data_IF_282323792051
#
_entry.id   IF_282323792051
#
_cell.length_a   1.000
_cell.length_b   1.000
_cell.length_c   1.000
_cell.angle_alpha   90.00
_cell.angle_beta   90.00
_cell.angle_gamma   90.00
#
_symmetry.space_group_name_H-M   'P 1'
#
loop_
_entity.id
_entity.type
_entity.pdbx_description
1 polymer ?
#
# COMPACT_ATOMS: atom_id res chain seq x y z
N UNK A 1 12.87 -59.90 -25.03
CA UNK A 1 13.32 -60.28 -26.49
C UNK A 1 12.32 -59.51 -27.07
N UNK A 2 13.34 -58.43 -27.98
CA UNK A 2 13.91 -57.81 -28.65
C UNK A 2 14.13 -58.90 -29.87
N UNK A 3 13.97 -57.79 -31.10
CA UNK A 3 14.72 -57.92 -32.81
C UNK A 3 13.50 -56.49 -33.40
N UNK A 4 13.46 -55.41 -33.48
CA UNK A 4 15.03 -54.88 -34.43
C UNK A 4 14.37 -55.32 -36.02
N UNK A 5 14.03 -53.86 -36.69
CA UNK A 5 14.42 -53.23 -37.88
C UNK A 5 14.38 -53.90 -39.33
N UNK A 6 13.83 -52.88 -39.99
CA UNK A 6 14.51 -52.02 -41.20
C UNK A 6 13.53 -51.31 -41.93
N UNK A 7 13.99 -50.15 -42.34
CA UNK A 7 13.40 -49.56 -43.37
C UNK A 7 14.19 -49.61 -44.62
N UNK A 8 13.51 -49.18 -45.80
CA UNK A 8 14.55 -48.97 -47.02
C UNK A 8 14.13 -47.24 -47.76
N UNK A 9 15.57 -46.67 -48.15
CA UNK A 9 15.95 -45.60 -48.11
C UNK A 9 15.34 -45.59 -49.75
N UNK A 10 14.86 -44.49 -50.02
CA UNK A 10 14.87 -43.87 -51.68
C UNK A 10 16.12 -42.14 -51.55
N UNK A 11 17.23 -42.85 -52.43
CA UNK A 11 17.92 -41.32 -52.79
C UNK A 11 16.94 -40.14 -53.71
N UNK A 12 17.34 -38.90 -53.54
CA UNK A 12 17.10 -37.95 -54.55
C UNK A 12 18.10 -36.94 -54.47
N UNK A 13 18.68 -35.91 -55.17
CA UNK A 13 19.79 -35.73 -55.89
C UNK A 13 19.47 -34.35 -55.62
N UNK A 14 20.74 -33.46 -55.10
CA UNK A 14 21.32 -32.08 -55.17
C UNK A 14 20.29 -30.80 -56.07
N UNK A 15 20.47 -29.78 -55.22
CA UNK A 15 20.73 -28.74 -56.00
C UNK A 15 20.91 -27.50 -54.58
N UNK A 16 22.28 -27.37 -54.59
CA UNK A 16 23.44 -26.36 -53.81
C UNK A 16 23.18 -24.74 -54.61
N UNK A 17 22.87 -23.62 -53.95
CA UNK A 17 23.00 -22.44 -54.21
C UNK A 17 23.74 -21.76 -53.03
N UNK A 18 25.29 -21.40 -52.51
CA UNK A 18 25.47 -20.68 -51.50
C UNK A 18 25.20 -18.97 -52.13
N UNK A 19 24.35 -18.70 -51.33
CA UNK A 19 24.28 -17.19 -51.09
C UNK A 19 25.49 -16.53 -50.10
N UNK A 20 26.39 -16.04 -50.18
CA UNK A 20 27.32 -15.36 -49.26
C UNK A 20 26.50 -13.92 -48.25
N UNK A 21 26.54 -14.47 -46.64
CA UNK A 21 26.80 -13.79 -45.77
C UNK A 21 27.57 -12.61 -46.12
N UNK A 22 27.03 -11.42 -46.40
CA UNK A 22 27.21 -9.54 -46.22
C UNK A 22 27.38 -9.67 -44.15
N UNK A 23 28.62 -9.28 -43.29
CA UNK A 23 28.48 -9.22 -42.65
C UNK A 23 28.76 -7.77 -42.34
N UNK A 24 27.56 -6.53 -42.38
CA UNK A 24 27.65 -5.38 -42.26
C UNK A 24 27.78 -4.97 -40.73
N UNK A 25 29.11 -4.41 -39.77
CA UNK A 25 29.14 -3.79 -38.81
C UNK A 25 28.05 -2.75 -38.69
N UNK A 26 26.98 -3.20 -37.64
CA UNK A 26 26.54 -2.45 -37.39
C UNK A 26 26.77 -1.40 -35.94
N UNK A 27 26.57 0.03 -36.83
CA UNK A 27 26.92 0.79 -35.74
C UNK A 27 26.41 1.20 -34.19
N UNK A 28 26.71 0.73 -32.81
CA UNK A 28 25.97 0.67 -31.86
C UNK A 28 25.00 2.05 -31.61
N UNK A 29 23.82 2.18 -32.14
CA UNK A 29 22.93 2.92 -31.95
C UNK A 29 23.01 2.65 -29.76
N UNK A 30 23.32 4.32 -29.79
CA UNK A 30 23.02 4.91 -29.17
C UNK A 30 21.68 4.43 -28.24
N UNK A 31 21.30 3.97 -27.01
CA UNK A 31 19.99 4.42 -26.43
C UNK A 31 19.49 5.34 -25.86
N UNK A 32 18.49 5.99 -26.81
CA UNK A 32 17.73 7.17 -26.61
C UNK A 32 17.18 6.44 -25.80
N UNK A 33 17.36 6.84 -24.38
CA UNK A 33 16.72 7.27 -22.99
C UNK A 33 14.88 6.94 -23.53
N UNK A 34 14.16 6.47 -23.40
CA UNK A 34 12.61 6.59 -23.51
C UNK A 34 12.20 7.61 -22.53
N UNK A 35 11.77 8.95 -23.00
CA UNK A 35 11.69 9.72 -21.55
C UNK A 35 10.78 9.31 -20.44
N UNK A 36 11.63 8.65 -19.44
CA UNK A 36 10.97 8.39 -18.51
C UNK A 36 9.54 9.16 -18.04
N UNK A 37 8.52 8.54 -18.10
CA UNK A 37 7.36 9.23 -17.38
C UNK A 37 7.21 10.49 -16.89
N UNK A 38 6.68 11.11 -17.56
CA UNK A 38 6.52 12.16 -16.89
C UNK A 38 5.03 12.26 -16.12
N UNK A 39 5.22 11.73 -14.95
CA UNK A 39 4.34 11.21 -14.31
C UNK A 39 2.59 12.31 -14.67
N UNK A 40 2.12 11.70 -15.11
CA UNK A 40 0.68 12.76 -15.87
C UNK A 40 0.28 12.97 -14.59
N UNK A 41 0.40 13.82 -14.22
CA UNK A 41 -0.67 14.05 -12.57
C UNK A 41 -1.61 15.26 -13.15
N UNK A 42 -2.71 14.86 -12.19
CA UNK A 42 -3.80 15.57 -13.02
C UNK A 42 -3.63 17.01 -12.76
N UNK A 43 -4.06 18.16 -13.40
CA UNK A 43 -3.89 19.00 -13.23
C UNK A 43 -4.05 19.81 -12.16
N UNK A 44 -4.71 19.62 -11.07
CA UNK A 44 -5.63 20.05 -10.00
C UNK A 44 -4.41 19.91 -8.97
N UNK A 45 -3.46 19.23 -9.12
CA UNK A 45 -2.41 18.54 -7.99
C UNK A 45 -1.14 19.57 -8.04
N UNK A 46 -0.66 20.28 -7.23
CA UNK A 46 0.34 20.85 -7.14
C UNK A 46 1.31 19.85 -6.83
N UNK A 47 2.55 20.47 -8.02
CA UNK A 47 3.47 19.76 -7.93
C UNK A 47 4.46 19.22 -6.88
N UNK A 48 4.91 20.41 -6.24
CA UNK A 48 5.28 20.25 -4.66
C UNK A 48 5.29 19.15 -3.87
N UNK A 49 3.56 19.48 -3.75
CA UNK A 49 2.69 18.74 -1.96
C UNK A 49 2.80 17.24 -2.65
N UNK A 50 1.94 17.27 -4.06
CA UNK A 50 1.21 15.79 -4.59
C UNK A 50 0.13 15.32 -3.89
N UNK A 51 -0.52 16.41 -3.86
CA UNK A 51 -1.79 17.14 -3.53
C UNK A 51 -2.36 17.97 -4.06
N UNK A 52 -3.82 17.99 -3.81
CA UNK A 52 -4.31 19.50 -4.55
C UNK A 52 -4.19 20.80 -3.27
N UNK A 53 -3.53 20.61 -2.66
CA UNK A 53 -3.29 21.66 -1.38
C UNK A 53 -1.15 22.26 -1.66
N UNK A 54 -0.94 23.28 -1.81
CA UNK A 54 0.25 23.47 -1.60
C UNK A 54 0.72 23.29 -0.66
N UNK A 55 2.32 23.33 -0.33
CA UNK A 55 2.74 22.87 1.05
C UNK A 55 3.04 24.32 1.44
N UNK A 56 2.66 24.18 3.20
CA UNK A 56 2.66 25.37 3.75
C UNK A 56 3.96 25.97 4.06
N UNK A 57 4.53 27.03 4.32
CA UNK A 57 5.66 27.33 5.23
C UNK A 57 5.81 27.35 6.58
N UNK A 58 6.64 26.82 6.90
CA UNK A 58 6.76 26.72 8.47
C UNK A 58 6.99 28.65 9.23
N UNK A 59 7.15 29.45 8.81
CA UNK A 59 7.15 30.40 8.96
C UNK A 59 5.74 31.54 9.14
N UNK A 60 4.69 30.74 8.19
CA UNK A 60 3.40 30.99 8.18
C UNK A 60 2.63 30.51 9.53
N UNK A 61 3.09 29.42 9.51
CA UNK A 61 2.18 28.81 10.92
C UNK A 61 1.96 29.17 12.47
N UNK A 62 0.91 28.87 12.79
CA UNK A 62 1.12 29.15 14.97
C UNK A 62 1.94 28.06 15.14
N UNK A 63 1.93 28.13 16.26
CA UNK A 63 2.91 27.41 17.46
C UNK A 63 2.21 25.94 17.40
N UNK A 64 1.32 25.69 17.14
CA UNK A 64 1.16 24.26 17.13
C UNK A 64 1.53 23.61 15.41
N UNK A 65 1.38 24.65 14.52
CA UNK A 65 2.14 24.09 13.26
C UNK A 65 3.21 24.33 13.30
N UNK A 66 3.93 24.98 13.22
CA UNK A 66 5.29 24.62 13.60
C UNK A 66 5.65 23.66 14.15
N UNK A 67 4.67 23.00 15.38
CA UNK A 67 5.71 21.56 15.82
C UNK A 67 5.34 20.54 15.35
N UNK A 68 4.11 20.48 14.39
CA UNK A 68 3.57 19.58 13.37
C UNK A 68 4.34 19.31 12.17
N UNK A 69 5.01 20.79 11.54
CA UNK A 69 5.92 20.71 10.78
C UNK A 69 7.17 20.05 11.19
N UNK A 70 8.01 20.90 12.13
CA UNK A 70 9.23 20.00 12.79
C UNK A 70 8.98 18.56 12.65
N UNK A 71 7.81 18.02 13.24
CA UNK A 71 7.69 16.85 13.71
C UNK A 71 7.75 16.00 12.09
N UNK A 72 6.83 16.57 10.94
CA UNK A 72 6.82 15.99 9.97
C UNK A 72 8.15 15.78 9.20
N UNK A 73 9.24 16.84 9.43
CA UNK A 73 10.20 16.90 8.40
C UNK A 73 11.65 16.32 9.68
N UNK A 74 11.70 16.05 10.68
CA UNK A 74 12.17 15.05 11.42
C UNK A 74 12.15 13.84 10.38
N UNK A 75 13.64 13.43 10.40
CA UNK A 75 14.28 12.27 9.63
C UNK A 75 13.35 11.21 10.06
N UNK A 76 12.81 10.01 9.74
CA UNK A 76 12.38 8.69 10.24
C UNK A 76 11.02 8.95 11.18
N UNK A 77 10.53 10.28 11.31
CA UNK A 77 9.16 10.33 12.30
C UNK A 77 8.14 10.38 11.69
N UNK A 78 7.79 10.13 10.47
CA UNK A 78 6.90 9.60 9.19
C UNK A 78 7.65 9.11 8.19
N UNK A 79 6.55 8.75 7.05
CA UNK A 79 6.89 7.28 5.93
C UNK A 79 7.14 8.58 5.09
N UNK A 80 6.58 9.77 4.86
CA UNK A 80 6.37 11.20 3.67
C UNK A 80 6.29 12.21 3.66
N UNK A 81 6.97 12.46 5.36
CA UNK A 81 6.91 13.68 5.83
C UNK A 81 5.70 14.53 5.77
N UNK A 82 6.36 16.18 4.73
CA UNK A 82 5.20 17.00 4.17
C UNK A 82 4.43 16.30 2.69
N UNK A 83 4.74 15.50 2.28
CA UNK A 83 4.14 14.89 1.00
C UNK A 83 3.25 13.88 1.29
N UNK A 84 3.18 13.94 3.00
CA UNK A 84 1.76 13.04 2.94
C UNK A 84 0.59 13.69 4.37
N UNK A 85 0.13 12.59 5.02
CA UNK A 85 -1.27 13.05 5.80
C UNK A 85 -0.62 14.00 6.68
N UNK A 86 0.74 14.33 7.53
CA UNK A 86 1.19 14.98 8.26
C UNK A 86 0.93 16.63 7.72
N UNK A 87 1.25 16.82 6.25
CA UNK A 87 1.71 18.12 5.19
C UNK A 87 0.26 18.53 5.12
N UNK A 88 -0.67 18.09 4.92
CA UNK A 88 -2.09 17.66 4.86
C UNK A 88 -3.18 18.51 6.21
N UNK A 89 -2.43 17.79 6.97
CA UNK A 89 -3.34 18.26 8.53
C UNK A 89 -2.71 19.64 8.66
N UNK A 90 -1.69 20.45 8.35
CA UNK A 90 -1.03 21.89 8.68
C UNK A 90 -2.15 23.03 8.40
N UNK A 91 -2.87 22.33 7.46
CA UNK A 91 -4.62 23.08 7.34
C UNK A 91 -5.35 22.98 7.91
N UNK A 92 -5.09 22.46 9.38
CA UNK A 92 -5.79 22.57 10.56
C UNK A 92 -5.24 22.27 11.77
N UNK A 93 -3.92 22.76 11.85
CA UNK A 93 -3.27 22.51 13.03
C UNK A 93 -3.68 22.27 14.49
N UNK A 94 -4.50 22.92 14.80
CA UNK A 94 -5.16 22.36 16.12
C UNK A 94 -6.22 20.72 15.88
N UNK A 95 -6.39 20.52 14.80
CA UNK A 95 -6.87 19.14 14.58
C UNK A 95 -5.50 18.14 14.18
N UNK A 96 -4.72 18.63 14.09
CA UNK A 96 -3.33 17.72 13.86
C UNK A 96 -2.48 17.33 15.04
N UNK A 97 -2.86 18.20 16.02
CA UNK A 97 -1.95 18.05 17.10
C UNK A 97 -3.07 16.38 18.46
N UNK A 98 -4.30 16.86 17.70
CA UNK A 98 -5.35 15.70 18.59
C UNK A 98 -5.40 14.31 17.99
N UNK A 99 -5.12 14.25 16.80
CA UNK A 99 -4.87 13.08 15.28
C UNK A 99 -3.60 12.91 16.00
N UNK A 100 -2.04 13.37 15.80
CA UNK A 100 -0.97 13.25 16.09
C UNK A 100 -1.38 11.74 17.86
N UNK A 101 -1.65 12.65 18.63
CA UNK A 101 -2.10 12.13 19.96
C UNK A 101 -2.86 10.78 19.83
N UNK A 102 -3.52 10.73 19.70
CA UNK A 102 -4.78 9.12 19.34
C UNK A 102 -4.26 8.63 18.70
N UNK A 103 -3.06 8.79 17.48
CA UNK A 103 -2.94 7.99 16.47
C UNK A 103 -1.44 7.42 17.37
N UNK A 104 -0.62 8.09 18.29
CA UNK A 104 0.29 7.89 18.74
C UNK A 104 -0.14 6.39 19.96
N UNK A 105 -1.13 7.24 20.40
CA UNK A 105 -1.73 5.75 21.30
C UNK A 105 -2.42 4.48 21.01
N UNK A 106 -2.64 4.80 19.99
CA UNK A 106 -2.97 3.24 19.05
C UNK A 106 -2.41 2.32 18.55
N UNK A 107 -0.85 3.23 18.24
CA UNK A 107 -0.08 2.53 17.58
C UNK A 107 1.39 1.96 18.31
N UNK A 108 1.05 2.64 19.46
CA UNK A 108 2.39 2.10 20.77
C UNK A 108 1.87 2.07 21.43
N UNK A 109 0.66 2.66 22.61
CA UNK A 109 0.13 2.21 23.35
C UNK A 109 -0.98 1.50 23.87
N UNK A 110 -1.72 1.27 23.01
CA UNK A 110 -3.26 0.41 23.13
C UNK A 110 -3.10 -0.99 23.77
N UNK A 111 -1.62 -1.43 23.34
CA UNK A 111 -1.45 -2.94 23.41
C UNK A 111 -1.70 -3.73 22.29
N UNK A 112 -1.77 -3.44 21.23
CA UNK A 112 -1.60 -4.07 19.81
C UNK A 112 -0.84 -4.62 19.82
N UNK A 113 -0.77 -5.55 19.66
CA UNK A 113 0.47 -6.04 18.63
C UNK A 113 0.84 -5.54 17.28
N UNK A 114 2.11 -5.45 17.36
CA UNK A 114 2.76 -4.83 15.94
C UNK A 114 1.48 -5.76 14.64
N UNK A 115 1.60 -6.98 14.63
CA UNK A 115 1.01 -7.62 13.93
C UNK A 115 -0.61 -7.65 13.56
N UNK A 116 -1.11 -7.55 14.42
CA UNK A 116 -2.67 -7.20 14.63
C UNK A 116 -3.02 -5.85 14.35
N UNK A 117 -2.01 -4.70 14.86
CA UNK A 117 -2.09 -3.46 14.29
C UNK A 117 -1.85 -3.39 12.54
N UNK A 118 -0.94 -3.64 11.90
CA UNK A 118 -0.84 -3.60 10.14
C UNK A 118 -1.74 -4.26 9.75
N UNK A 119 -2.03 -6.00 10.17
CA UNK A 119 -3.43 -6.64 9.23
C UNK A 119 -4.80 -5.36 9.47
N UNK A 120 -4.57 -4.64 10.44
CA UNK A 120 -5.81 -3.77 10.70
C UNK A 120 -6.45 -2.59 9.81
N UNK A 121 -4.77 -2.05 9.53
CA UNK A 121 -4.33 -1.03 8.97
C UNK A 121 -4.00 -1.55 7.12
N UNK A 122 -4.13 -2.48 6.62
CA UNK A 122 -3.75 -2.97 5.64
C UNK A 122 -5.65 -3.68 4.81
N UNK A 123 -5.99 -3.86 6.27
CA UNK A 123 -7.35 -4.12 5.98
C UNK A 123 -8.13 -3.07 5.50
N UNK A 124 -8.18 -2.05 6.47
CA UNK A 124 -9.02 -0.66 5.89
C UNK A 124 -8.41 -0.18 4.79
N UNK A 125 -7.36 0.06 4.92
CA UNK A 125 -6.30 0.67 3.54
C UNK A 125 -7.30 0.32 2.41
N UNK A 126 -7.64 -1.47 2.45
CA UNK A 126 -7.88 -2.05 1.29
C UNK A 126 -9.81 -1.78 0.94
N UNK A 127 -9.74 -1.96 1.68
CA UNK A 127 -11.23 -1.38 1.56
C UNK A 127 -12.29 -0.49 1.63
N UNK A 128 -10.78 1.00 1.85
CA UNK A 128 -11.18 2.01 1.12
C UNK A 128 -10.72 2.46 0.25
N UNK A 129 -9.90 1.31 -0.55
CA UNK A 129 -9.20 1.42 -1.81
C UNK A 129 -7.80 2.85 -1.81
N UNK A 130 -7.06 2.98 -0.37
CA UNK A 130 -6.48 3.61 0.02
C UNK A 130 -5.27 3.40 -0.57
N UNK A 131 -4.86 4.19 -1.65
CA UNK A 131 -3.76 3.44 -2.41
C UNK A 131 -2.22 3.83 -1.99
N UNK A 132 -2.37 4.92 -1.06
CA UNK A 132 -1.08 5.78 -0.58
C UNK A 132 -0.62 4.98 1.01
N UNK A 133 -1.87 4.44 2.08
CA UNK A 133 -1.71 4.18 2.97
C UNK A 133 -1.25 2.66 2.43
N UNK A 134 -1.68 1.60 1.57
CA UNK A 134 -1.26 0.29 0.95
C UNK A 134 0.05 0.32 1.08
N UNK A 135 0.32 1.34 0.19
CA UNK A 135 1.98 1.89 0.02
C UNK A 135 3.19 1.49 1.09
N UNK A 136 2.18 2.64 2.10
CA UNK A 136 3.20 3.17 3.15
C UNK A 136 3.37 1.61 3.83
N UNK A 137 2.26 1.09 4.39
CA UNK A 137 1.86 -0.15 5.18
C UNK A 137 2.51 -1.61 4.62
N UNK A 138 2.38 -2.10 3.46
CA UNK A 138 2.49 -3.45 3.08
C UNK A 138 3.77 -3.56 3.59
N UNK A 139 5.14 -2.99 3.22
CA UNK A 139 6.29 -3.27 3.78
C UNK A 139 6.55 -3.34 5.16
N UNK A 140 5.75 -2.59 6.07
CA UNK A 140 5.77 -2.70 7.67
C UNK A 140 5.30 -3.62 8.06
N UNK A 141 4.36 -4.02 7.51
CA UNK A 141 3.71 -5.46 7.58
C UNK A 141 4.37 -6.48 7.99
N UNK A 142 5.38 -6.18 6.86
CA UNK A 142 6.09 -7.78 6.09
C UNK A 142 6.87 -7.45 7.41
N UNK A 143 7.55 -6.71 7.22
CA UNK A 143 8.95 -6.67 8.65
C UNK A 143 8.27 -6.73 10.12
N UNK A 144 6.78 -6.31 10.55
CA UNK A 144 6.55 -7.05 11.79
C UNK A 144 5.87 -8.66 12.04
N UNK A 145 6.53 -8.92 10.53
CA UNK A 145 5.93 -10.88 10.40
C UNK A 145 4.72 -10.89 10.09
N UNK A 146 3.74 -10.58 9.01
CA UNK A 146 2.58 -10.32 8.25
C UNK A 146 3.03 -11.24 7.16
N UNK A 147 3.00 -12.49 6.62
CA UNK A 147 3.16 -13.27 5.55
C UNK A 147 2.32 -12.81 4.91
N UNK A 148 3.42 -13.23 3.27
CA UNK A 148 3.27 -12.62 2.05
C UNK A 148 1.40 -12.92 1.52
N UNK A 149 0.90 -13.93 2.45
CA UNK A 149 -0.09 -14.97 1.92
C UNK A 149 -1.39 -14.30 2.58
N UNK A 150 -0.86 -13.70 4.05
CA UNK A 150 -2.00 -13.24 4.49
C UNK A 150 -2.03 -11.37 3.53
N UNK A 151 -1.17 -10.83 4.06
CA UNK A 151 -1.16 -9.79 2.42
C UNK A 151 -1.85 -9.86 1.36
N UNK A 152 -2.14 -10.60 0.59
CA UNK A 152 -2.45 -11.17 -0.53
C UNK A 152 -3.73 -11.75 -0.42
N UNK A 153 -4.60 -12.28 0.59
CA UNK A 153 -5.77 -12.06 1.33
C UNK A 153 -6.60 -11.20 1.15
N UNK A 154 -5.62 -10.19 1.77
CA UNK A 154 -6.58 -8.79 2.28
C UNK A 154 -6.48 -7.46 0.54
N UNK A 155 -5.09 -7.82 0.09
CA UNK A 155 -4.73 -7.21 -0.97
C UNK A 155 -5.95 -7.18 -2.03
N UNK A 156 -6.13 -8.86 -2.43
CA UNK A 156 -7.19 -9.34 -3.62
C UNK A 156 -8.43 -9.82 -2.98
N UNK A 157 -9.01 -9.14 -1.82
CA UNK A 157 -10.07 -9.75 -1.08
C UNK A 157 -10.40 -11.35 -0.99
N UNK A 158 -9.44 -11.91 -0.84
CA UNK A 158 -9.46 -13.42 -0.98
C UNK A 158 -10.37 -13.82 0.56
N UNK A 159 -10.84 -15.18 0.49
CA UNK A 159 -11.17 -15.64 1.69
C UNK A 159 -10.37 -15.93 2.72
N UNK A 160 -10.69 -15.84 3.76
CA UNK A 160 -10.09 -15.72 5.11
C UNK A 160 -9.85 -17.35 5.33
N UNK A 161 -10.61 -18.26 5.34
CA UNK A 161 -10.67 -19.85 5.29
C UNK A 161 -8.70 -19.92 5.74
N UNK A 162 -8.25 -21.50 6.71
CA UNK A 162 -7.03 -21.59 7.30
C UNK A 162 -5.88 -20.47 7.23
N UNK A 163 -6.43 -19.40 7.67
CA UNK A 163 -5.60 -18.14 8.63
C UNK A 163 -6.34 -18.59 9.91
N UNK A 164 -4.85 -18.17 11.10
CA UNK A 164 -4.50 -18.20 12.00
C UNK A 164 -5.95 -16.78 12.73
N UNK A 165 -6.72 -17.08 13.72
CA UNK A 165 -7.85 -17.29 14.32
C UNK A 165 -8.20 -15.49 14.65
N UNK A 166 -7.06 -14.90 15.03
CA UNK A 166 -6.91 -13.76 15.48
C UNK A 166 -6.63 -12.79 14.38
N UNK A 167 -5.77 -13.31 13.15
CA UNK A 167 -6.05 -12.68 11.70
C UNK A 167 -7.18 -12.63 10.72
N UNK A 168 -7.72 -13.67 10.88
CA UNK A 168 -8.94 -14.00 10.15
C UNK A 168 -9.82 -13.12 10.64
N UNK A 169 -10.07 -13.07 11.86
CA UNK A 169 -11.09 -11.75 12.80
C UNK A 169 -10.77 -10.65 12.69
N UNK A 170 -9.55 -9.78 12.66
CA UNK A 170 -9.53 -8.49 12.20
C UNK A 170 -9.48 -8.53 10.63
N UNK A 171 -9.05 -8.85 9.83
CA UNK A 171 -9.69 -8.95 8.26
C UNK A 171 -11.40 -8.84 8.31
N UNK A 172 -12.33 -10.35 9.17
CA UNK A 172 -13.56 -10.05 8.62
C UNK A 172 -14.09 -8.63 9.73
N UNK A 173 -13.54 -8.25 10.88
CA UNK A 173 -13.92 -7.27 11.31
C UNK A 173 -13.68 -6.09 10.22
N UNK A 174 -12.86 -5.85 9.81
CA UNK A 174 -12.63 -4.50 8.73
C UNK A 174 -13.49 -4.89 7.57
N UNK A 175 -13.94 -5.97 7.21
CA UNK A 175 -14.67 -5.74 5.87
C UNK A 175 -15.92 -5.98 6.35
N UNK A 176 -16.55 -6.38 7.63
CA UNK A 176 -18.14 -6.02 7.95
C UNK A 176 -18.57 -4.57 8.53
N UNK A 177 -17.17 -3.83 9.15
CA UNK A 177 -17.35 -2.30 9.38
C UNK A 177 -17.37 -1.74 8.05
N UNK A 178 -16.82 -2.34 6.81
CA UNK A 178 -16.77 -0.87 5.53
C UNK A 178 -17.72 -1.20 4.77
N UNK A 179 -18.14 -2.42 4.34
CA UNK A 179 -19.24 -2.88 3.37
C UNK A 179 -20.25 -2.96 4.06
N UNK A 180 -20.60 -3.74 5.03
CA UNK A 180 -22.23 -4.00 5.43
C UNK A 180 -22.56 -2.89 6.27
N UNK A 181 -21.43 -2.21 6.78
CA UNK A 181 -21.86 -1.23 8.03
C UNK A 181 -22.64 -2.16 9.32
N UNK A 182 -22.53 -3.20 9.87
CA UNK A 182 -22.69 -3.99 10.59
C UNK A 182 -21.81 -5.27 11.14
N UNK A 183 -21.02 -5.42 12.48
CA UNK A 183 -20.53 -6.69 12.49
C UNK A 183 -21.69 -7.44 12.97
N UNK A 184 -21.10 -8.73 12.87
CA UNK A 184 -22.30 -10.09 13.20
C UNK A 184 -22.45 -10.27 14.51
N UNK A 185 -23.22 -10.74 15.61
CA UNK A 185 -23.38 -10.96 16.64
C UNK A 185 -21.50 -11.93 16.88
N UNK A 186 -22.09 -13.22 16.01
CA UNK A 186 -20.63 -14.06 16.25
C UNK A 186 -19.31 -13.91 15.79
N UNK A 187 -19.24 -12.86 14.72
CA UNK A 187 -17.91 -12.36 14.62
C UNK A 187 -17.62 -10.97 15.80
N UNK A 188 -18.37 -10.53 16.28
CA UNK A 188 -18.53 -9.47 17.79
C UNK A 188 -17.29 -10.63 18.90
N UNK A 189 -18.59 -11.45 19.12
CA UNK A 189 -18.32 -12.13 20.38
C UNK A 189 -16.89 -13.15 20.57
N UNK A 190 -16.72 -13.28 19.70
CA UNK A 190 -14.80 -13.78 18.97
C UNK A 190 -14.14 -12.92 18.97
N UNK A 191 -14.44 -11.78 18.34
CA UNK A 191 -13.03 -10.69 18.64
C UNK A 191 -13.26 -10.03 19.86
N UNK A 192 -14.29 -10.42 20.77
CA UNK A 192 -14.24 -9.90 22.33
C UNK A 192 -13.21 -11.24 22.85
N UNK A 193 -13.87 -12.25 22.70
CA UNK A 193 -12.85 -13.57 23.17
C UNK A 193 -11.23 -13.10 23.17
N UNK A 194 -10.95 -13.08 21.73
CA UNK A 194 -9.62 -12.94 21.50
C UNK A 194 -8.89 -12.10 22.25
N UNK A 195 -9.78 -10.36 22.12
CA UNK A 195 -8.75 -9.14 22.80
C UNK A 195 -9.37 -8.82 23.83
N UNK A 196 -10.14 -9.24 24.46
CA UNK A 196 -11.07 -8.19 25.32
C UNK A 196 -11.58 -7.39 25.04
N UNK A 197 -12.58 -6.69 25.61
CA UNK A 197 -13.51 -5.49 25.36
C UNK A 197 -12.48 -4.01 25.01
N UNK A 198 -11.75 -3.96 26.08
CA UNK A 198 -10.70 -2.68 25.89
C UNK A 198 -9.99 -2.45 24.67
N UNK A 199 -8.87 -3.51 24.36
CA UNK A 199 -8.31 -3.75 23.32
C UNK A 199 -9.42 -3.90 21.92
N UNK A 200 -10.22 -4.88 22.20
CA UNK A 200 -11.50 -4.52 20.62
C UNK A 200 -11.90 -3.24 20.44
N UNK A 201 -12.41 -2.44 21.55
CA UNK A 201 -12.33 -0.62 21.25
C UNK A 201 -11.38 -0.38 20.55
N UNK A 202 -9.82 -0.28 21.49
CA UNK A 202 -8.83 0.21 20.58
C UNK A 202 -8.77 0.08 19.13
N UNK A 203 -9.02 -1.56 18.65
CA UNK A 203 -8.25 -1.97 17.30
C UNK A 203 -9.63 -1.31 16.69
N UNK A 204 -11.00 -1.05 16.93
CA UNK A 204 -12.21 -0.37 16.17
C UNK A 204 -11.18 1.20 16.20
N UNK A 205 -10.97 1.75 17.18
CA UNK A 205 -10.52 2.89 17.05
C UNK A 205 -9.36 3.12 16.09
N UNK A 206 -8.87 2.38 16.13
CA UNK A 206 -7.30 2.36 14.78
C UNK A 206 -7.71 2.08 13.71
N UNK A 207 -8.46 1.68 13.30
CA UNK A 207 -9.87 1.47 12.00
C UNK A 207 -9.72 2.66 11.77
N UNK A 208 -10.86 3.05 12.26
CA UNK A 208 -11.35 4.18 12.38
C UNK A 208 -10.41 5.49 12.07
N UNK A 209 -9.98 5.47 12.84
CA UNK A 209 -7.86 6.00 12.55
C UNK A 209 -7.66 6.85 11.06
N UNK A 210 -7.05 5.25 10.46
CA UNK A 210 -7.15 4.74 9.52
C UNK A 210 -8.03 5.24 8.28
N UNK A 211 -9.27 5.32 8.18
CA UNK A 211 -10.74 5.73 7.56
C UNK A 211 -10.50 6.90 7.59
N UNK A 212 -10.51 7.70 8.68
CA UNK A 212 -10.17 9.06 8.42
C UNK A 212 -9.10 9.55 8.01
N UNK A 213 -8.23 9.08 7.88
CA UNK A 213 -6.78 9.04 7.09
C UNK A 213 -7.08 8.36 5.45
N UNK A 214 -7.63 7.73 5.39
CA UNK A 214 -8.29 7.34 3.94
C UNK A 214 -8.86 8.56 3.23
N UNK A 215 -10.20 8.66 4.05
CA UNK A 215 -11.14 9.37 3.69
C UNK A 215 -10.18 11.16 3.25
N UNK A 216 -9.01 11.56 4.09
CA UNK A 216 -8.59 12.63 4.00
C UNK A 216 -7.58 12.74 2.43
N UNK A 217 -6.97 11.42 2.14
CA UNK A 217 -6.25 11.40 1.24
C UNK A 217 -6.92 11.23 0.27
N UNK A 218 -8.07 10.47 -0.01
CA UNK A 218 -9.35 10.56 -1.38
C UNK A 218 -9.28 11.99 -1.44
N UNK A 219 -9.82 12.79 -0.26
CA UNK A 219 -10.42 14.25 -0.96
C UNK A 219 -9.62 15.02 -1.20
N UNK A 220 -7.94 14.74 -1.18
CA UNK A 220 -7.08 15.67 -1.85
C UNK A 220 -6.56 15.42 -2.64
N UNK A 221 -6.80 14.00 -3.11
CA UNK A 221 -6.01 13.15 -4.29
C UNK A 221 -5.14 12.90 -4.33
N UNK A 222 -3.96 12.48 -3.18
CA UNK A 222 -2.56 12.05 -2.44
C UNK A 222 -2.09 11.43 -3.87
N UNK A 223 -1.32 11.49 -4.25
CA UNK A 223 -0.42 10.99 -5.20
C UNK A 223 0.63 10.22 -4.58
N UNK A 224 1.08 8.99 -5.20
CA UNK A 224 1.99 8.71 -4.87
C UNK A 224 3.53 9.15 -5.03
N UNK A 225 4.85 8.94 -4.03
CA UNK A 225 5.92 9.65 -4.33
C UNK A 225 6.59 8.97 -5.50
N UNK A 226 6.81 9.90 -6.32
CA UNK A 226 7.94 9.74 -6.98
C UNK A 226 8.88 8.34 -7.15
N UNK A 227 8.44 7.39 -7.89
CA UNK A 227 8.86 6.21 -7.90
C UNK A 227 8.50 5.04 -6.81
N UNK A 228 7.49 4.90 -6.04
CA UNK A 228 6.71 4.42 -5.53
C UNK A 228 5.74 3.81 -6.87
N UNK A 229 5.32 2.68 -7.04
CA UNK A 229 4.30 1.90 -7.89
C UNK A 229 3.23 1.79 -7.16
N UNK A 230 2.13 1.93 -7.57
CA UNK A 230 0.74 1.91 -7.43
C UNK A 230 0.60 0.07 -6.32
N UNK A 231 0.15 -0.43 -5.75
CA UNK A 231 0.44 -1.90 -5.28
C UNK A 231 -1.28 -2.66 -5.04
N UNK A 232 -2.37 -1.68 -5.06
CA UNK A 232 -3.83 -1.95 -4.96
C UNK A 232 -3.81 -2.52 -6.26
N UNK A 233 -5.17 -3.46 -6.65
CA UNK A 233 -5.82 -3.18 -7.74
C UNK A 233 -6.68 -2.33 -7.37
N UNK A 234 -6.66 -1.61 -7.94
CA UNK A 234 -8.00 -0.22 -7.64
C UNK A 234 -8.60 -0.57 -9.05
N UNK A 235 -10.26 -0.34 -8.70
CA UNK A 235 -11.32 -0.98 -10.04
C UNK A 235 -11.18 0.68 -10.81
#
# INVERSE_FOLDING_TARGET
MLMQTIAPCLMGVLAATAIAAAISPSLPRGRTSSPSSESNMPSDIDPQSGFRLPLLKREDLDEAGKQTYDRATTPGATIAGLQGPAGVQLYSPRTAVHHAAINRYLRFEAGLSPRVREIAILTTARELDSQFEWVAHESEALKEGVEQSVVDIIKHRRSTTGLETADATVIELGRQIWRDHKVSSELFARAKALFGPHKLVDLVLLMGNYAGTAALLAAVDMQLHKGKEPLLPIP
#
